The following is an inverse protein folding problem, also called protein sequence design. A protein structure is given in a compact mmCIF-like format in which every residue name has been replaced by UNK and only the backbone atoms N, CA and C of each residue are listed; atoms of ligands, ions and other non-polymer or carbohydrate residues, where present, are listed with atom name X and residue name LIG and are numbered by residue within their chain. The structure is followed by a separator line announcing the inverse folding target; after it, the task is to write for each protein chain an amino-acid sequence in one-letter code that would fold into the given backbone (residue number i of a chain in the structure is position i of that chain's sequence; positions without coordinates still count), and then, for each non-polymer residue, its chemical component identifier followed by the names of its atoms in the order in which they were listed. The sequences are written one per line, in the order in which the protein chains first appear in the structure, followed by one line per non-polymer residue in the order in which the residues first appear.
data_IF_751925262697
#
_entry.id   IF_751925262697
#
_cell.length_a   1.000
_cell.length_b   1.000
_cell.length_c   1.000
_cell.angle_alpha   90.00
_cell.angle_beta   90.00
_cell.angle_gamma   90.00
#
_symmetry.space_group_name_H-M   'P 1'
#
loop_
_entity.id
_entity.type
_entity.pdbx_description
1 polymer ?
#
# COMPACT_ATOMS: atom_id res chain seq x y z
N UNK A 1 23.79 52.72 50.85
CA UNK A 1 23.45 51.15 50.95
C UNK A 1 22.09 51.06 50.53
N UNK A 2 21.90 50.25 49.36
CA UNK A 2 20.97 48.64 49.01
C UNK A 2 21.28 48.47 47.94
N UNK A 3 21.71 47.31 47.71
CA UNK A 3 22.36 46.57 45.86
C UNK A 3 20.91 46.06 45.44
N UNK A 4 21.02 46.73 44.39
CA UNK A 4 20.05 45.99 43.18
C UNK A 4 20.03 44.15 43.08
N UNK A 5 19.19 43.39 42.84
CA UNK A 5 19.19 41.97 42.67
C UNK A 5 19.01 41.90 40.84
N UNK A 6 20.04 40.98 40.23
CA UNK A 6 19.35 40.86 38.97
C UNK A 6 19.00 39.35 38.99
N UNK A 7 17.69 39.00 38.78
CA UNK A 7 17.07 38.06 38.25
C UNK A 7 17.06 38.05 36.61
N UNK A 8 17.94 36.92 36.53
CA UNK A 8 18.00 36.81 34.95
C UNK A 8 16.80 35.67 34.89
N UNK A 9 15.58 36.31 33.73
CA UNK A 9 14.88 35.09 32.68
C UNK A 9 15.29 34.74 31.62
N UNK A 10 15.29 32.86 31.61
CA UNK A 10 15.67 32.29 30.82
C UNK A 10 14.15 32.28 29.87
N UNK A 11 14.56 32.39 28.30
CA UNK A 11 13.41 31.67 27.51
C UNK A 11 13.22 30.72 27.15
N UNK A 12 11.73 30.46 27.65
CA UNK A 12 10.89 29.08 27.46
C UNK A 12 11.31 28.49 25.18
N UNK A 13 11.92 27.68 25.26
CA UNK A 13 12.02 26.57 24.27
C UNK A 13 10.77 25.89 24.25
N UNK A 14 9.35 26.36 23.04
CA UNK A 14 8.60 25.91 22.72
C UNK A 14 8.89 24.81 21.68
N UNK A 15 9.17 23.80 21.84
CA UNK A 15 9.85 22.66 21.57
C UNK A 15 8.50 22.22 20.31
N UNK A 16 8.63 22.37 19.05
CA UNK A 16 7.56 21.36 17.42
C UNK A 16 8.08 19.85 17.60
N UNK A 17 7.06 19.31 18.41
CA UNK A 17 6.51 17.94 17.69
C UNK A 17 7.00 18.20 16.62
N UNK A 18 7.50 17.22 15.71
CA UNK A 18 7.58 16.72 14.40
C UNK A 18 7.22 15.16 14.70
N UNK A 19 6.27 14.71 13.91
CA UNK A 19 5.56 13.58 13.94
C UNK A 19 6.69 12.60 12.68
N UNK A 20 7.58 12.48 13.08
CA UNK A 20 8.41 11.40 12.48
C UNK A 20 8.40 10.15 13.81
N UNK A 21 7.69 9.30 13.14
CA UNK A 21 7.84 7.51 13.75
C UNK A 21 8.95 6.82 13.53
N UNK A 22 10.08 7.39 14.02
CA UNK A 22 11.53 6.23 13.98
C UNK A 22 12.62 7.35 14.85
N UNK A 23 12.42 6.56 16.28
CA UNK A 23 13.73 6.44 17.27
C UNK A 23 12.68 6.50 18.13
N UNK A 24 12.34 5.20 19.22
CA UNK A 24 12.78 4.90 20.42
C UNK A 24 12.71 3.18 20.62
N UNK A 25 14.44 3.10 21.15
CA UNK A 25 14.13 1.72 21.36
C UNK A 25 13.39 1.03 22.30
N UNK A 26 12.41 -0.06 21.56
CA UNK A 26 11.61 -0.84 22.64
C UNK A 26 12.05 -1.31 23.80
N UNK A 27 11.33 -0.72 24.63
CA UNK A 27 11.26 -1.19 26.25
C UNK A 27 10.13 -2.68 26.24
N UNK A 28 11.24 -3.68 27.09
CA UNK A 28 10.24 -4.41 27.42
C UNK A 28 9.34 -4.69 28.56
N UNK A 29 8.62 -5.20 27.88
CA UNK A 29 6.76 -5.42 28.40
C UNK A 29 6.94 -6.51 29.57
N UNK A 30 7.06 -5.44 31.01
CA UNK A 30 7.09 -6.50 31.61
C UNK A 30 6.01 -6.82 32.95
N UNK A 31 5.33 -8.37 32.63
CA UNK A 31 4.30 -8.66 33.14
C UNK A 31 4.50 -8.88 34.62
N UNK A 32 4.05 -8.69 35.34
CA UNK A 32 3.87 -8.85 36.73
C UNK A 32 2.19 -9.07 37.19
N UNK A 33 1.83 -10.40 37.18
CA UNK A 33 0.84 -10.74 38.00
C UNK A 33 0.70 -11.09 39.51
N UNK A 34 -0.75 -10.86 39.84
CA UNK A 34 -0.94 -11.64 41.19
C UNK A 34 -1.98 -10.46 41.82
N UNK A 35 -3.23 -11.54 42.01
CA UNK A 35 -4.05 -10.97 43.11
C UNK A 35 -5.34 -11.34 42.94
N UNK A 36 -5.75 -11.99 44.16
CA UNK A 36 -6.82 -12.51 43.91
C UNK A 36 -7.99 -11.71 44.82
N UNK A 37 -9.55 -11.18 44.66
CA UNK A 37 -10.29 -10.80 45.57
C UNK A 37 -11.60 -10.63 44.82
N UNK A 38 -12.51 -11.08 45.63
CA UNK A 38 -13.98 -10.71 45.84
C UNK A 38 -15.18 -10.48 44.86
N UNK A 39 -16.41 -11.17 44.49
CA UNK A 39 -17.77 -11.32 44.43
C UNK A 39 -18.33 -10.76 45.81
N UNK A 40 -19.12 -10.17 45.04
CA UNK A 40 -20.82 -10.03 45.31
C UNK A 40 -21.51 -9.49 44.31
N UNK A 41 -22.88 -10.32 43.59
CA UNK A 41 -23.76 -11.08 44.44
C UNK A 41 -24.84 -9.78 43.92
N UNK A 42 -25.85 -10.52 42.92
CA UNK A 42 -27.48 -10.30 43.04
C UNK A 42 -27.48 -10.93 41.51
N UNK A 43 -28.38 -11.58 41.69
CA UNK A 43 -29.91 -12.34 41.80
C UNK A 43 -30.66 -11.41 41.19
N UNK A 44 -31.68 -12.76 40.48
CA UNK A 44 -33.05 -12.23 39.59
C UNK A 44 -33.19 -13.11 38.31
N UNK A 45 -33.58 -14.09 38.19
CA UNK A 45 -34.77 -14.80 38.26
C UNK A 45 -35.28 -15.21 37.18
N UNK A 46 -35.26 -16.45 36.86
CA UNK A 46 -35.92 -17.05 35.70
C UNK A 46 -36.96 -17.13 35.52
N UNK A 47 -37.26 -17.28 34.57
CA UNK A 47 -38.95 -18.20 33.64
C UNK A 47 -38.95 -18.28 32.34
N UNK A 48 -39.49 -19.21 31.24
CA UNK A 48 -39.60 -20.52 31.63
C UNK A 48 -40.04 -21.00 30.16
N UNK A 49 -40.14 -22.94 29.85
CA UNK A 49 -41.10 -23.57 29.38
C UNK A 49 -40.60 -23.71 27.86
N UNK A 50 -40.51 -24.86 26.89
CA UNK A 50 -41.17 -26.00 27.03
C UNK A 50 -40.20 -26.62 25.97
N UNK A 51 -39.40 -28.10 25.91
CA UNK A 51 -39.77 -29.66 25.61
C UNK A 51 -39.29 -30.43 24.43
N UNK A 52 -38.93 -31.02 24.44
CA UNK A 52 -39.03 -32.61 23.57
C UNK A 52 -37.52 -32.58 23.21
N UNK A 53 -36.67 -33.77 23.33
CA UNK A 53 -36.72 -35.28 23.60
C UNK A 53 -36.43 -36.30 22.98
N UNK A 54 -35.56 -37.01 22.99
CA UNK A 54 -35.23 -38.55 22.89
C UNK A 54 -34.40 -38.38 21.71
N UNK A 55 -33.86 -39.52 21.28
CA UNK A 55 -32.74 -40.35 22.19
C UNK A 55 -31.17 -40.51 21.36
N UNK A 56 -30.40 -41.08 22.36
CA UNK A 56 -28.81 -41.68 21.66
C UNK A 56 -29.53 -43.26 21.79
N UNK A 57 -28.75 -44.24 20.75
CA UNK A 57 -27.77 -44.88 21.69
C UNK A 57 -26.33 -45.03 20.94
N UNK A 58 -25.25 -45.51 21.81
CA UNK A 58 -24.35 -46.35 21.75
C UNK A 58 -23.94 -47.48 20.78
N UNK A 59 -22.98 -47.44 20.24
CA UNK A 59 -22.57 -48.69 18.98
C UNK A 59 -21.30 -48.46 18.94
N UNK A 60 -20.04 -49.62 19.71
CA UNK A 60 -18.96 -49.69 19.65
C UNK A 60 -18.69 -50.49 18.20
N UNK A 61 -17.42 -50.36 17.56
CA UNK A 61 -16.45 -51.20 17.28
C UNK A 61 -16.56 -51.63 16.06
N UNK A 62 -15.24 -51.68 15.36
CA UNK A 62 -14.69 -52.04 13.64
C UNK A 62 -13.52 -51.72 13.37
N UNK A 63 -12.55 -52.15 13.99
CA UNK A 63 -11.14 -51.94 12.89
C UNK A 63 -11.05 -51.57 11.21
N UNK A 64 -10.49 -51.03 10.56
CA UNK A 64 -9.88 -50.67 9.21
C UNK A 64 -8.79 -49.72 9.17
N UNK A 65 -7.68 -50.65 8.48
CA UNK A 65 -6.79 -49.94 8.43
C UNK A 65 -6.35 -49.35 7.18
N UNK A 66 -5.48 -48.35 6.85
CA UNK A 66 -4.35 -47.98 5.66
C UNK A 66 -5.04 -46.84 5.13
N UNK A 67 -3.77 -45.82 5.75
CA UNK A 67 -3.60 -44.43 4.96
C UNK A 67 -3.31 -44.23 4.06
N UNK A 68 -4.09 -42.77 3.83
CA UNK A 68 -3.09 -41.71 2.61
C UNK A 68 -3.09 -40.15 4.10
N UNK A 69 -2.11 -39.95 4.49
CA UNK A 69 -1.84 -38.60 5.33
C UNK A 69 -2.02 -37.32 4.78
N UNK A 70 -3.42 -36.65 5.10
CA UNK A 70 -3.13 -35.35 5.14
C UNK A 70 -2.37 -34.71 6.59
N UNK A 71 -1.97 -34.31 5.66
CA UNK A 71 -0.64 -33.32 6.87
C UNK A 71 -1.56 -32.09 7.96
N UNK A 72 -0.89 -32.72 8.86
CA UNK A 72 -1.19 -32.60 10.60
C UNK A 72 -0.82 -31.28 10.87
N UNK A 73 -1.71 -29.62 11.06
CA UNK A 73 -1.64 -28.90 11.92
C UNK A 73 -0.21 -28.73 12.14
N UNK A 74 0.64 -27.79 11.40
CA UNK A 74 1.55 -27.04 12.01
C UNK A 74 1.11 -25.37 12.86
N UNK A 75 0.68 -26.26 14.18
CA UNK A 75 -0.02 -25.32 15.47
C UNK A 75 1.22 -25.05 16.25
N UNK A 76 2.45 -24.74 15.93
CA UNK A 76 3.29 -24.24 16.93
C UNK A 76 3.40 -22.85 17.79
N UNK A 77 2.86 -22.59 18.40
CA UNK A 77 2.91 -21.10 19.16
C UNK A 77 4.08 -20.94 19.04
N UNK A 78 5.11 -20.00 18.56
CA UNK A 78 6.31 -19.60 19.11
C UNK A 78 6.56 -19.00 20.45
N UNK A 79 6.77 -20.04 21.25
CA UNK A 79 7.14 -19.58 22.69
C UNK A 79 8.05 -18.52 22.90
N UNK A 80 6.83 -17.25 23.18
CA UNK A 80 7.67 -15.88 23.46
C UNK A 80 8.34 -15.64 24.37
N UNK A 81 9.75 -16.80 24.64
CA UNK A 81 10.64 -16.84 25.71
C UNK A 81 11.07 -15.60 26.18
N UNK A 82 11.39 -15.37 27.39
CA UNK A 82 11.90 -13.87 28.02
C UNK A 82 13.38 -13.72 26.86
N UNK A 83 13.08 -12.29 26.55
CA UNK A 83 14.65 -11.77 26.18
C UNK A 83 15.63 -12.10 26.47
N UNK A 84 16.59 -12.41 25.32
CA UNK A 84 17.81 -13.22 25.37
C UNK A 84 18.79 -11.80 25.39
N UNK A 85 19.60 -11.63 26.36
CA UNK A 85 20.65 -11.11 26.91
C UNK A 85 22.04 -10.92 25.91
N UNK A 86 21.90 -11.80 24.62
CA UNK A 86 22.69 -11.78 23.99
C UNK A 86 23.12 -11.12 22.40
N UNK A 87 23.44 -11.37 21.39
CA UNK A 87 23.93 -10.27 20.37
C UNK A 87 23.85 -9.16 20.75
N UNK A 88 24.85 -8.74 21.55
CA UNK A 88 24.96 -7.34 22.04
C UNK A 88 23.38 -6.43 22.41
N UNK A 89 22.62 -7.51 23.00
CA UNK A 89 21.22 -7.02 24.12
C UNK A 89 19.88 -7.24 22.38
N UNK A 90 20.55 -7.71 21.55
CA UNK A 90 19.35 -7.66 20.47
C UNK A 90 18.64 -9.25 20.71
N UNK A 91 19.18 -10.01 21.53
CA UNK A 91 18.26 -12.02 21.22
C UNK A 91 18.56 -12.11 19.38
N UNK A 92 18.01 -13.06 19.35
CA UNK A 92 17.63 -13.32 18.01
C UNK A 92 17.26 -12.32 17.26
N UNK A 93 17.68 -12.32 16.10
CA UNK A 93 17.32 -10.93 15.06
C UNK A 93 16.99 -12.08 14.15
N UNK A 94 16.08 -11.37 12.99
CA UNK A 94 15.56 -11.60 11.54
C UNK A 94 16.25 -10.92 10.46
N UNK A 95 16.68 -10.67 9.50
CA UNK A 95 17.29 -9.37 8.72
C UNK A 95 16.61 -10.22 7.32
N UNK A 96 16.49 -8.99 6.61
CA UNK A 96 16.47 -9.06 5.14
C UNK A 96 15.93 -8.19 4.67
N UNK A 97 15.56 -8.20 2.78
CA UNK A 97 14.94 -7.00 2.54
C UNK A 97 13.56 -7.57 1.65
N UNK A 98 12.85 -6.17 1.54
CA UNK A 98 11.53 -6.14 0.84
C UNK A 98 11.87 -5.37 -0.56
N UNK A 99 11.48 -6.20 -1.82
CA UNK A 99 11.45 -6.15 -2.98
C UNK A 99 9.85 -5.56 -3.37
N UNK A 100 10.28 -5.12 -4.69
CA UNK A 100 8.38 -5.40 -5.05
C UNK A 100 8.44 -6.80 -5.88
N UNK A 101 7.74 -7.17 -6.41
CA UNK A 101 6.89 -8.64 -7.19
C UNK A 101 8.17 -8.73 -8.08
N UNK A 102 9.21 -8.19 -8.69
CA UNK A 102 9.95 -8.34 -10.11
C UNK A 102 11.30 -8.70 -9.33
N UNK A 103 11.42 -8.21 -8.04
CA UNK A 103 12.55 -8.29 -7.23
C UNK A 103 13.98 -7.15 -7.68
N UNK A 104 13.38 -6.29 -8.12
CA UNK A 104 14.33 -5.02 -8.83
C UNK A 104 13.90 -3.77 -8.08
N UNK A 105 13.44 -3.67 -7.49
CA UNK A 105 12.57 -2.41 -6.47
C UNK A 105 12.92 -2.46 -5.50
N UNK A 106 13.47 -1.91 -4.26
CA UNK A 106 13.51 -2.11 -3.33
C UNK A 106 12.45 -1.64 -2.50
N UNK A 107 11.65 -1.88 -1.19
CA UNK A 107 10.98 -1.10 -0.85
C UNK A 107 10.64 -0.41 0.37
N UNK A 108 10.64 0.51 0.98
CA UNK A 108 10.68 1.41 1.56
C UNK A 108 9.72 1.94 2.71
N UNK A 109 9.60 1.60 3.94
CA UNK A 109 7.84 2.26 5.02
C UNK A 109 7.45 0.28 4.41
N UNK A 110 7.78 -0.87 4.39
CA UNK A 110 6.97 -2.27 4.58
C UNK A 110 7.06 -2.55 6.03
N UNK A 111 6.08 -2.97 6.39
CA UNK A 111 6.00 -3.65 7.93
C UNK A 111 6.35 -5.04 7.62
N UNK A 112 7.30 -5.61 8.47
CA UNK A 112 7.45 -7.04 8.77
C UNK A 112 7.22 -7.45 10.01
N UNK A 113 6.86 -8.38 10.35
CA UNK A 113 6.20 -8.95 11.71
C UNK A 113 6.17 -10.27 12.09
N UNK A 114 6.05 -10.56 13.01
CA UNK A 114 5.93 -12.07 13.66
C UNK A 114 4.65 -12.42 14.20
N UNK A 115 3.83 -12.62 13.86
CA UNK A 115 2.35 -12.96 14.35
C UNK A 115 2.41 -13.99 15.41
N UNK A 116 2.08 -13.76 16.67
CA UNK A 116 1.56 -14.66 17.78
C UNK A 116 -0.41 -15.52 17.47
N UNK A 117 -0.66 -15.44 16.21
CA UNK A 117 -2.19 -15.65 15.93
C UNK A 117 -2.04 -16.01 14.27
N UNK A 118 -3.01 -16.45 14.03
CA UNK A 118 -3.25 -16.65 12.39
C UNK A 118 -3.88 -15.32 11.85
N UNK A 119 -3.05 -15.43 11.05
CA UNK A 119 -3.48 -13.66 9.85
C UNK A 119 -4.48 -14.09 9.00
N UNK A 120 -4.99 -13.68 8.80
CA UNK A 120 -6.05 -13.64 7.66
C UNK A 120 -5.98 -12.57 6.57
N UNK A 121 -6.10 -12.96 4.99
CA UNK A 121 -5.97 -12.04 4.07
C UNK A 121 -6.76 -11.01 4.22
N UNK A 122 -6.13 -9.63 3.84
CA UNK A 122 -6.66 -8.77 3.71
C UNK A 122 -7.81 -8.43 3.07
N UNK A 123 -8.71 -7.57 3.78
CA UNK A 123 -10.24 -7.86 2.94
C UNK A 123 -10.39 -6.94 1.55
N UNK A 124 -10.37 -7.37 0.73
CA UNK A 124 -10.62 -6.36 -0.95
C UNK A 124 -11.98 -5.53 -0.82
N UNK A 125 -11.80 -4.14 -1.82
CA UNK A 125 -12.46 -3.47 -1.70
C UNK A 125 -12.33 -2.07 -0.90
N UNK A 126 -13.10 -0.82 -1.37
CA UNK A 126 -12.42 0.32 -0.63
C UNK A 126 -13.05 -0.04 0.66
N UNK A 127 -11.62 0.70 1.65
CA UNK A 127 -11.73 0.50 2.75
C UNK A 127 -10.93 1.63 3.66
N UNK A 128 -11.03 1.95 5.02
CA UNK A 128 -10.03 2.98 5.82
C UNK A 128 -9.02 2.21 6.56
N UNK A 129 -7.83 2.46 5.50
CA UNK A 129 -6.48 1.99 6.63
C UNK A 129 -5.70 2.65 7.04
N UNK A 130 -5.66 3.03 8.45
CA UNK A 130 -5.31 3.99 8.98
C UNK A 130 -3.70 2.64 9.41
N UNK A 131 -2.33 3.65 10.02
CA UNK A 131 -1.41 3.30 10.43
C UNK A 131 -1.25 2.90 11.86
N UNK A 132 -2.02 3.34 12.47
CA UNK A 132 -2.70 2.79 13.91
C UNK A 132 -3.20 1.87 14.20
N UNK A 133 -4.01 1.32 13.21
CA UNK A 133 -4.50 0.14 12.70
C UNK A 133 -3.92 -0.96 13.74
N UNK A 134 -4.04 -1.85 14.70
CA UNK A 134 -3.74 -2.78 14.88
C UNK A 134 -3.88 -3.65 14.01
N UNK A 135 -2.02 -4.40 13.36
CA UNK A 135 -2.14 -5.69 12.54
C UNK A 135 -2.58 -6.60 12.87
N UNK A 136 -2.78 -7.56 11.92
CA UNK A 136 -3.50 -8.96 11.92
C UNK A 136 -2.79 -9.83 12.76
N UNK A 137 -3.36 -10.88 13.52
CA UNK A 137 -2.60 -12.20 14.04
C UNK A 137 -1.29 -11.78 15.44
N UNK A 138 -1.59 -10.45 16.04
CA UNK A 138 -1.03 -10.55 17.44
C UNK A 138 0.40 -10.55 17.60
N UNK A 139 0.79 -9.09 16.79
CA UNK A 139 2.20 -9.57 16.34
C UNK A 139 3.27 -9.11 17.70
N UNK A 140 3.89 -9.96 17.89
CA UNK A 140 5.14 -10.13 18.86
C UNK A 140 6.29 -9.44 18.85
N UNK A 141 6.89 -9.38 17.12
CA UNK A 141 8.31 -8.38 16.83
C UNK A 141 8.18 -8.10 15.70
N UNK A 142 8.55 -6.90 15.63
CA UNK A 142 8.04 -5.84 14.03
C UNK A 142 8.70 -5.23 13.60
N UNK A 143 9.47 -5.12 12.43
CA UNK A 143 10.19 -4.13 11.88
C UNK A 143 9.96 -3.18 10.71
N UNK A 144 10.53 -2.17 10.76
CA UNK A 144 9.55 -0.81 8.99
C UNK A 144 10.93 -1.07 8.13
N UNK A 145 10.98 -1.26 6.86
CA UNK A 145 11.87 -1.10 6.13
C UNK A 145 12.42 0.33 5.61
N UNK A 146 13.87 0.59 5.83
CA UNK A 146 14.18 1.28 5.43
C UNK A 146 13.78 1.81 3.53
N UNK A 147 15.09 2.85 3.19
CA UNK A 147 14.48 3.15 1.75
C UNK A 147 15.61 2.29 0.93
N UNK A 148 16.19 1.13 1.24
CA UNK A 148 16.94 0.43 0.53
C UNK A 148 16.06 -0.80 0.67
N UNK A 149 14.93 -0.74 1.35
CA UNK A 149 14.03 -1.93 1.66
C UNK A 149 14.71 -3.01 2.85
N UNK A 150 15.75 -2.69 3.74
CA UNK A 150 15.96 -3.91 4.43
C UNK A 150 15.66 -3.45 5.89
N UNK A 151 15.61 -4.19 6.88
CA UNK A 151 14.59 -4.57 8.15
C UNK A 151 15.38 -5.09 8.79
N UNK A 152 15.54 -4.94 9.98
CA UNK A 152 15.83 -6.20 11.16
C UNK A 152 14.42 -6.03 12.50
N UNK A 153 14.25 -7.37 12.58
CA UNK A 153 13.41 -7.81 13.67
C UNK A 153 14.99 -8.33 15.22
N UNK A 154 14.80 -7.24 16.11
CA UNK A 154 15.46 -7.81 17.07
C UNK A 154 14.42 -8.85 17.83
N UNK A 155 14.52 -9.40 19.22
CA UNK A 155 14.25 -10.45 20.03
C UNK A 155 13.07 -11.40 19.58
N UNK A 156 13.31 -11.57 18.20
CA UNK A 156 12.31 -12.52 17.17
C UNK A 156 12.65 -14.01 18.42
N UNK A 157 10.89 -14.31 18.18
CA UNK A 157 10.87 -15.50 18.89
C UNK A 157 11.58 -16.78 17.94
N UNK A 158 11.92 -18.07 18.92
CA UNK A 158 13.03 -19.00 18.09
C UNK A 158 12.85 -19.67 17.94
N UNK A 159 12.81 -20.96 16.93
CA UNK A 159 12.09 -22.12 16.65
C UNK A 159 12.00 -22.26 14.68
N UNK A 160 12.07 -23.66 14.60
CA UNK A 160 11.69 -23.90 13.01
C UNK A 160 10.40 -23.29 12.96
N UNK A 161 10.46 -23.11 11.65
CA UNK A 161 9.10 -22.48 10.73
C UNK A 161 8.21 -21.35 12.02
N UNK A 162 9.22 -20.42 12.26
CA UNK A 162 8.39 -18.91 12.81
C UNK A 162 8.02 -18.26 11.61
N UNK A 163 6.31 -17.72 11.90
CA UNK A 163 5.75 -17.13 10.74
C UNK A 163 6.42 -15.36 10.54
N UNK A 164 6.72 -15.03 9.29
CA UNK A 164 6.95 -13.75 9.25
C UNK A 164 5.96 -13.59 8.39
N UNK A 165 5.97 -12.28 8.32
CA UNK A 165 4.81 -11.56 7.36
C UNK A 165 5.41 -10.48 6.91
N UNK A 166 5.06 -10.10 5.74
CA UNK A 166 5.46 -8.69 4.99
C UNK A 166 4.29 -8.23 4.09
N UNK A 167 4.18 -6.84 5.02
CA UNK A 167 2.94 -6.43 4.79
C UNK A 167 2.99 -4.85 4.23
N UNK A 168 2.36 -4.16 3.25
CA UNK A 168 2.24 -2.84 2.37
C UNK A 168 1.10 -2.67 2.26
N UNK A 169 -0.12 -1.82 2.81
CA UNK A 169 -1.34 -1.62 2.20
C UNK A 169 -2.00 -2.84 2.55
N UNK A 170 -2.57 -3.59 1.06
CA UNK A 170 -3.42 -4.54 0.94
C UNK A 170 -1.98 -5.67 -0.29
N UNK A 171 -1.04 -5.18 0.35
CA UNK A 171 -0.18 -6.47 -0.37
C UNK A 171 0.47 -7.25 0.97
N UNK A 172 0.55 -8.19 0.97
CA UNK A 172 0.62 -9.43 2.10
C UNK A 172 1.47 -10.35 1.68
N UNK A 173 2.21 -11.16 1.95
CA UNK A 173 2.62 -12.02 1.89
C UNK A 173 3.59 -12.74 3.62
N UNK A 174 3.13 -14.25 3.81
CA UNK A 174 3.24 -14.97 4.98
C UNK A 174 4.16 -16.00 4.62
N UNK A 175 5.20 -16.20 5.22
CA UNK A 175 6.50 -17.13 5.27
C UNK A 175 6.43 -17.76 6.27
N UNK A 176 7.39 -18.84 6.13
CA UNK A 176 8.10 -19.10 7.62
C UNK A 176 9.99 -19.37 7.63
N UNK A 177 10.34 -18.81 8.68
CA UNK A 177 11.79 -18.97 8.61
C UNK A 177 12.18 -20.00 9.76
N UNK A 178 13.49 -19.99 9.44
CA UNK A 178 14.02 -21.05 11.15
C UNK A 178 14.89 -19.98 11.57
N UNK A 179 14.65 -19.75 13.07
CA UNK A 179 15.54 -18.82 13.58
C UNK A 179 15.66 -19.32 14.82
N UNK A 180 17.49 -18.86 14.93
CA UNK A 180 18.41 -19.85 15.89
C UNK A 180 18.47 -18.62 17.08
N UNK A 181 18.69 -19.20 18.24
CA UNK A 181 18.65 -18.73 19.26
C UNK A 181 19.73 -17.74 19.39
N UNK A 182 20.12 -16.40 19.63
CA UNK A 182 21.26 -15.39 19.73
C UNK A 182 22.18 -15.24 18.51
N UNK A 183 21.57 -15.52 17.55
CA UNK A 183 22.29 -15.41 15.99
C UNK A 183 21.39 -14.10 15.47
N UNK A 184 22.40 -13.90 13.92
CA UNK A 184 21.52 -13.35 12.91
C UNK A 184 20.87 -14.15 12.06
N UNK A 185 19.35 -14.05 11.84
CA UNK A 185 19.13 -14.65 11.06
C UNK A 185 18.86 -14.20 9.74
N UNK A 186 19.25 -14.35 8.39
CA UNK A 186 18.91 -13.81 7.08
C UNK A 186 17.37 -14.71 6.47
N UNK A 187 16.91 -14.18 5.96
CA UNK A 187 15.64 -14.32 5.57
C UNK A 187 16.02 -13.80 4.20
N UNK A 188 15.38 -14.94 3.56
CA UNK A 188 15.66 -15.34 1.69
C UNK A 188 14.26 -13.99 1.33
N UNK A 189 15.21 -13.16 0.27
CA UNK A 189 15.32 -11.39 -0.56
C UNK A 189 13.92 -12.36 -1.44
N UNK A 190 14.33 -14.02 -1.34
CA UNK A 190 12.59 -13.89 -3.21
C UNK A 190 11.59 -14.40 -1.84
N UNK A 191 12.10 -14.98 -0.59
CA UNK A 191 10.53 -15.13 0.12
C UNK A 191 9.87 -13.96 0.78
N UNK A 192 11.49 -12.84 0.79
CA UNK A 192 10.70 -11.60 1.30
C UNK A 192 10.01 -10.66 0.53
N UNK A 193 10.17 -10.53 -1.06
CA UNK A 193 9.90 -9.70 -1.88
C UNK A 193 7.65 -9.80 -2.02
N UNK A 194 7.08 -9.15 -2.19
CA UNK A 194 5.76 -8.74 -2.63
C UNK A 194 5.44 -9.71 -3.71
N UNK A 195 3.96 -10.28 -3.53
CA UNK A 195 3.72 -11.39 -3.92
C UNK A 195 3.36 -11.21 -5.36
N UNK A 196 4.23 -12.22 -6.73
CA UNK A 196 3.78 -12.26 -7.90
C UNK A 196 2.53 -12.34 -8.23
N UNK A 197 2.15 -13.34 -7.62
CA UNK A 197 0.36 -14.04 -7.60
C UNK A 197 -0.70 -14.24 -6.58
N UNK A 198 -1.59 -14.86 -6.61
CA UNK A 198 -2.40 -14.67 -5.40
C UNK A 198 -2.02 -15.96 -4.80
N UNK A 199 -1.33 -16.79 -5.34
CA UNK A 199 -0.84 -18.23 -4.91
C UNK A 199 0.66 -17.65 -3.84
N UNK A 200 0.90 -16.67 -3.82
CA UNK A 200 2.32 -16.47 -3.36
C UNK A 200 1.79 -15.73 -2.23
N UNK A 201 0.74 -14.69 -2.31
CA UNK A 201 -0.02 -13.80 -1.15
C UNK A 201 -0.88 -13.30 -1.35
N UNK A 202 -1.57 -12.17 -1.07
CA UNK A 202 -2.52 -11.22 -1.17
C UNK A 202 -2.31 -10.02 -1.77
N UNK A 203 -2.48 -9.73 -3.30
CA UNK A 203 -1.86 -8.62 -3.89
C UNK A 203 -3.19 -8.04 -3.63
N UNK A 204 -3.33 -6.47 -3.69
CA UNK A 204 -4.61 -5.64 -3.61
C UNK A 204 -5.70 -5.62 -5.07
N UNK A 205 -6.83 -5.44 -4.99
CA UNK A 205 -7.63 -5.34 -6.21
C UNK A 205 -7.52 -4.06 -6.82
N UNK A 206 -7.20 -4.04 -8.30
CA UNK A 206 -6.76 -3.19 -8.79
C UNK A 206 -7.77 -2.90 -9.82
N UNK A 207 -8.20 -1.81 -10.25
CA UNK A 207 -8.89 -1.50 -11.36
C UNK A 207 -8.42 -1.03 -12.67
N UNK A 208 -7.37 -0.66 -13.51
CA UNK A 208 -6.65 -0.35 -14.50
C UNK A 208 -7.44 0.52 -16.06
N UNK A 209 -7.68 1.22 -15.81
CA UNK A 209 -8.09 2.16 -17.31
C UNK A 209 -6.44 2.00 -17.69
N UNK A 210 -6.67 1.84 -19.07
CA UNK A 210 -5.61 2.01 -20.13
C UNK A 210 -5.53 3.33 -20.73
N UNK A 211 -4.52 3.64 -20.49
CA UNK A 211 -5.20 5.45 -21.72
C UNK A 211 -4.54 5.24 -23.22
N UNK A 212 -4.75 6.44 -23.96
CA UNK A 212 -4.02 6.36 -24.78
C UNK A 212 -3.07 7.05 -24.94
N UNK A 213 -2.07 7.90 -24.04
CA UNK A 213 -1.14 7.90 -24.11
C UNK A 213 -0.03 8.00 -23.14
N UNK A 214 -0.42 6.67 -22.71
CA UNK A 214 0.38 5.60 -21.44
C UNK A 214 -0.04 4.11 -21.68
N UNK A 215 0.86 3.76 -21.17
CA UNK A 215 1.02 1.86 -20.88
C UNK A 215 1.10 1.62 -19.49
N UNK A 216 0.36 2.14 -18.66
CA UNK A 216 0.46 1.94 -16.78
C UNK A 216 0.61 0.45 -16.77
N UNK A 217 -0.27 -0.76 -17.83
CA UNK A 217 -0.76 -1.69 -17.62
C UNK A 217 0.93 -2.41 -17.42
N UNK A 218 1.53 -1.93 -18.63
CA UNK A 218 3.22 -2.47 -18.69
C UNK A 218 3.99 -1.84 -17.13
N UNK A 219 3.55 -0.73 -16.95
CA UNK A 219 4.44 -0.84 -15.15
C UNK A 219 3.72 -1.47 -14.29
N UNK A 220 2.43 -1.85 -14.46
CA UNK A 220 2.62 -2.92 -13.27
C UNK A 220 2.74 -4.89 -13.34
N UNK A 221 2.91 -5.02 -14.77
CA UNK A 221 3.73 -6.08 -15.22
C UNK A 221 5.09 -6.28 -14.74
N UNK A 222 6.10 -4.89 -14.96
CA UNK A 222 7.34 -4.57 -14.86
C UNK A 222 7.63 -4.42 -13.43
N UNK A 223 6.20 -4.03 -12.70
CA UNK A 223 6.59 -4.40 -11.16
C UNK A 223 6.44 -5.53 -10.68
N UNK A 224 6.13 -6.62 -11.87
CA UNK A 224 6.39 -8.23 -11.63
C UNK A 224 4.89 -9.21 -11.15
N UNK A 225 3.67 -8.27 -11.00
CA UNK A 225 2.42 -8.77 -11.34
C UNK A 225 2.29 -9.71 -12.29
N UNK A 226 2.19 -11.33 -12.30
CA UNK A 226 2.27 -12.00 -13.48
C UNK A 226 1.12 -11.74 -14.47
N UNK A 227 1.20 -11.81 -15.68
CA UNK A 227 0.35 -11.89 -16.70
C UNK A 227 -1.16 -12.47 -16.39
N UNK A 228 -0.88 -13.51 -15.63
CA UNK A 228 -2.45 -14.33 -15.04
C UNK A 228 -3.21 -13.59 -14.07
N UNK A 229 -2.54 -13.02 -13.34
CA UNK A 229 -3.19 -11.87 -12.16
C UNK A 229 -4.23 -10.53 -13.49
N UNK A 230 -3.49 -10.40 -14.89
CA UNK A 230 -4.69 -9.28 -15.30
C UNK A 230 -5.63 -10.16 -16.15
N UNK A 231 -7.16 -9.51 -16.14
CA UNK A 231 -8.25 -10.22 -16.00
C UNK A 231 -8.82 -9.07 -17.01
N UNK A 232 -10.37 -9.40 -17.44
CA UNK A 232 -11.56 -8.52 -18.11
C UNK A 232 -12.50 -8.68 -17.18
N UNK A 233 -12.98 -9.83 -16.52
CA UNK A 233 -13.87 -10.04 -15.82
C UNK A 233 -13.84 -10.05 -14.54
N UNK A 234 -14.74 -9.99 -13.71
CA UNK A 234 -15.07 -9.44 -12.58
C UNK A 234 -14.39 -9.96 -10.77
N UNK A 235 -14.72 -11.36 -11.30
CA UNK A 235 -13.93 -12.39 -10.49
C UNK A 235 -12.89 -12.87 -10.55
N UNK A 236 -12.53 -12.40 -12.35
CA UNK A 236 -10.95 -13.20 -12.34
C UNK A 236 -9.53 -12.24 -11.96
N UNK A 237 -8.46 -12.38 -11.97
CA UNK A 237 -7.23 -11.88 -11.52
C UNK A 237 -7.58 -10.72 -10.44
N UNK A 238 -6.32 -10.02 -10.32
CA UNK A 238 -5.88 -9.25 -9.14
C UNK A 238 -6.05 -7.35 -10.19
N UNK A 239 -5.79 -8.08 -11.26
CA UNK A 239 -5.55 -6.26 -11.92
C UNK A 239 -6.67 -6.46 -13.03
N UNK A 240 -7.67 -5.91 -13.31
CA UNK A 240 -9.14 -5.67 -14.06
C UNK A 240 -8.78 -4.73 -14.82
N UNK A 241 -8.90 -4.90 -16.23
CA UNK A 241 -8.38 -4.17 -17.03
C UNK A 241 -10.04 -3.68 -17.53
N UNK A 242 -9.53 -1.92 -17.79
CA UNK A 242 -10.38 -1.43 -18.55
C UNK A 242 -10.17 -0.79 -19.63
N UNK A 243 -10.97 -0.07 -20.98
CA UNK A 243 -10.39 0.49 -21.69
C UNK A 243 -10.79 1.89 -21.59
N UNK A 244 -10.15 3.18 -21.50
CA UNK A 244 -10.01 4.29 -21.93
C UNK A 244 -9.85 4.59 -23.34
N UNK A 245 -9.77 5.97 -23.67
CA UNK A 245 -9.81 6.23 -25.18
C UNK A 245 -8.79 6.72 -25.53
N UNK A 246 -8.47 5.49 -26.57
CA UNK A 246 -7.40 5.03 -27.52
C UNK A 246 -6.43 4.03 -26.32
N UNK A 247 -6.93 3.53 -25.78
CA UNK A 247 -5.89 2.22 -24.74
C UNK A 247 -6.24 0.68 -25.31
N UNK A 248 -5.92 -0.14 -24.53
CA UNK A 248 -5.85 -1.50 -25.46
C UNK A 248 -7.34 -2.16 -25.53
N UNK A 249 -7.63 -2.85 -26.56
CA UNK A 249 -8.91 -3.35 -27.25
C UNK A 249 -8.95 -4.81 -26.60
N UNK A 250 -7.79 -5.56 -26.30
CA UNK A 250 -7.88 -7.03 -25.69
C UNK A 250 -6.86 -7.58 -24.69
N UNK A 251 -7.15 -8.71 -24.69
CA UNK A 251 -5.72 -9.54 -24.10
C UNK A 251 -5.02 -10.67 -24.94
N UNK A 252 -4.42 -10.62 -25.00
CA UNK A 252 -3.52 -11.49 -25.88
C UNK A 252 -3.67 -12.77 -26.05
N UNK A 253 -3.83 -13.02 -24.84
CA UNK A 253 -4.12 -14.59 -24.53
C UNK A 253 -5.79 -14.93 -24.39
N UNK A 254 -6.67 -14.20 -24.65
CA UNK A 254 -8.13 -14.15 -24.92
C UNK A 254 -8.61 -13.39 -25.66
N UNK A 255 -8.35 -13.60 -27.25
CA UNK A 255 -8.33 -12.18 -28.31
C UNK A 255 -9.96 -11.89 -28.44
N UNK A 256 -10.52 -13.20 -28.21
CA UNK A 256 -12.24 -12.78 -28.88
C UNK A 256 -12.84 -12.10 -27.13
N UNK A 257 -12.39 -11.82 -26.10
CA UNK A 257 -12.79 -10.96 -24.97
C UNK A 257 -12.53 -9.33 -25.11
N UNK A 258 -13.29 -8.44 -25.52
CA UNK A 258 -13.21 -7.23 -25.61
C UNK A 258 -13.14 -6.73 -23.89
N UNK A 259 -11.60 -5.82 -23.90
CA UNK A 259 -11.63 -5.28 -22.58
C UNK A 259 -12.76 -4.18 -21.69
N UNK A 260 -13.92 -4.08 -21.08
CA UNK A 260 -14.51 -3.19 -21.06
C UNK A 260 -14.46 -2.00 -20.86
N UNK A 261 -15.22 -0.78 -21.33
CA UNK A 261 -14.97 0.30 -21.27
C UNK A 261 -14.79 1.07 -20.12
N UNK A 262 -14.05 2.06 -19.98
CA UNK A 262 -13.57 2.91 -18.74
C UNK A 262 -14.95 3.26 -18.17
N UNK A 263 -16.68 3.62 -19.11
CA UNK A 263 -17.50 4.08 -18.78
C UNK A 263 -18.15 3.08 -17.75
N UNK A 264 -17.92 1.65 -18.10
CA UNK A 264 -18.44 0.78 -17.39
C UNK A 264 -18.14 1.03 -15.89
N UNK A 265 -16.48 0.76 -15.62
CA UNK A 265 -15.81 1.41 -14.25
C UNK A 265 -16.68 2.69 -12.86
N UNK A 266 -16.72 3.61 -14.03
CA UNK A 266 -16.96 4.92 -13.54
C UNK A 266 -18.27 5.27 -12.72
N UNK A 267 -19.49 4.42 -13.96
CA UNK A 267 -20.76 4.40 -14.34
C UNK A 267 -21.60 4.10 -12.69
N UNK A 268 -21.07 2.76 -12.13
CA UNK A 268 -21.47 2.28 -10.99
C UNK A 268 -20.55 2.15 -10.03
N UNK A 269 -20.67 2.96 -8.84
CA UNK A 269 -20.03 3.47 -7.35
C UNK A 269 -20.15 1.84 -6.79
N UNK A 270 -20.85 1.25 -7.00
CA UNK A 270 -20.84 -0.37 -6.60
C UNK A 270 -19.48 -0.94 -6.85
N UNK A 271 -18.89 -0.97 -8.61
CA UNK A 271 -18.36 -1.84 -9.42
C UNK A 271 -16.81 -0.72 -8.46
N UNK A 272 -16.64 0.55 -8.69
CA UNK A 272 -15.80 1.01 -7.96
C UNK A 272 -15.22 0.22 -6.44
N UNK A 273 -16.31 0.18 -5.85
CA UNK A 273 -16.12 -0.05 -4.40
C UNK A 273 -15.38 -1.64 -3.99
N UNK A 274 -15.37 -1.98 -5.11
CA UNK A 274 -14.75 -3.89 -5.08
C UNK A 274 -13.18 -3.84 -5.12
N UNK A 275 -13.21 -2.38 -5.30
CA UNK A 275 -11.47 -2.41 -5.58
C UNK A 275 -10.91 -1.65 -4.66
N UNK A 276 -9.60 -2.07 -4.46
CA UNK A 276 -8.82 -1.49 -3.72
C UNK A 276 -8.12 -0.24 -3.79
N UNK A 277 -7.64 0.10 -5.19
CA UNK A 277 -6.92 0.71 -6.44
C UNK A 277 -7.27 0.91 -7.41
N UNK A 278 -8.09 2.31 -8.02
CA UNK A 278 -8.29 2.42 -9.13
C UNK A 278 -7.05 3.21 -9.46
N UNK A 279 -6.32 3.05 -11.22
CA UNK A 279 -4.92 3.37 -11.54
C UNK A 279 -6.02 3.90 -12.71
N UNK A 280 -5.21 5.37 -13.13
CA UNK A 280 -6.07 5.49 -14.67
C UNK A 280 -5.15 6.63 -15.12
N UNK A 281 -5.07 5.48 -16.40
CA UNK A 281 -4.12 5.92 -17.33
C UNK A 281 -4.72 6.79 -18.25
N UNK A 282 -3.56 8.09 -18.56
CA UNK A 282 -4.12 8.56 -19.41
C UNK A 282 -4.42 8.66 -20.89
N UNK A 283 -5.85 9.44 -20.84
CA UNK A 283 -6.58 9.50 -22.37
C UNK A 283 -5.74 10.56 -23.54
N UNK A 284 -5.99 10.51 -24.53
CA UNK A 284 -5.75 11.54 -25.47
C UNK A 284 -6.25 13.28 -25.04
N UNK A 285 -7.52 13.18 -23.89
CA UNK A 285 -7.72 14.60 -23.99
C UNK A 285 -8.43 14.30 -22.77
N UNK A 286 -9.70 15.39 -21.59
CA UNK A 286 -9.84 14.99 -20.66
C UNK A 286 -11.36 14.13 -20.90
N UNK A 287 -12.11 13.96 -22.03
CA UNK A 287 -13.23 13.41 -22.39
C UNK A 287 -14.33 13.61 -21.66
N UNK A 288 -14.53 15.12 -21.21
CA UNK A 288 -15.50 15.48 -20.46
C UNK A 288 -17.03 14.75 -20.66
N UNK A 289 -17.27 14.63 -22.10
CA UNK A 289 -18.56 13.90 -22.48
C UNK A 289 -18.48 12.57 -21.97
N UNK A 290 -17.41 11.86 -21.74
CA UNK A 290 -17.76 10.53 -21.26
C UNK A 290 -17.35 10.39 -19.65
N UNK A 291 -17.42 11.45 -18.69
CA UNK A 291 -17.48 11.46 -17.83
C UNK A 291 -18.31 12.51 -17.26
N UNK A 292 -19.50 12.37 -17.11
CA UNK A 292 -20.91 13.27 -16.71
C UNK A 292 -20.77 13.50 -15.19
N UNK A 293 -21.40 14.50 -14.53
CA UNK A 293 -21.24 14.21 -13.54
C UNK A 293 -21.48 12.89 -12.39
N UNK A 294 -22.23 12.35 -12.91
CA UNK A 294 -22.28 11.10 -12.24
C UNK A 294 -21.12 10.07 -11.85
N UNK A 295 -20.10 10.07 -12.94
CA UNK A 295 -18.87 9.52 -12.66
C UNK A 295 -18.14 10.62 -12.09
N UNK A 296 -17.73 11.82 -11.82
CA UNK A 296 -17.29 12.53 -10.67
C UNK A 296 -17.87 12.30 -9.61
N UNK A 297 -19.29 12.20 -9.28
CA UNK A 297 -19.73 12.18 -8.27
C UNK A 297 -19.26 10.42 -7.35
N UNK A 298 -19.40 9.56 -8.25
CA UNK A 298 -19.25 7.90 -8.53
C UNK A 298 -17.73 8.05 -7.54
N UNK A 299 -17.04 8.43 -8.55
CA UNK A 299 -15.25 8.63 -8.03
C UNK A 299 -15.25 9.33 -6.64
N UNK A 300 -15.65 10.24 -6.29
CA UNK A 300 -15.69 11.08 -5.41
C UNK A 300 -16.29 10.12 -3.93
N UNK A 301 -17.48 9.74 -4.23
CA UNK A 301 -18.01 8.35 -3.19
C UNK A 301 -16.89 7.16 -2.93
N UNK A 302 -16.35 6.53 -3.89
CA UNK A 302 -15.35 5.90 -3.86
C UNK A 302 -14.53 6.03 -2.89
N UNK A 303 -13.41 7.46 -3.44
CA UNK A 303 -12.59 7.96 -2.51
C UNK A 303 -12.80 8.14 -1.07
N UNK A 304 -14.20 8.80 -0.87
CA UNK A 304 -14.90 9.31 0.29
C UNK A 304 -14.91 7.59 1.16
N UNK A 305 -15.40 6.42 0.71
CA UNK A 305 -15.28 5.66 1.42
C UNK A 305 -13.91 4.69 1.59
N UNK A 306 -12.85 5.49 1.40
CA UNK A 306 -11.47 4.90 1.80
C UNK A 306 -10.98 4.42 0.50
N UNK A 307 -11.26 4.45 -0.80
CA UNK A 307 -10.62 3.94 -2.44
C UNK A 307 -9.59 4.93 -2.54
N UNK A 308 -8.89 4.73 -3.20
CA UNK A 308 -7.47 4.99 -3.82
C UNK A 308 -7.54 5.24 -5.19
N UNK A 309 -7.17 6.29 -5.32
CA UNK A 309 -7.17 6.40 -7.05
C UNK A 309 -5.65 7.31 -7.52
N UNK A 310 -4.92 6.57 -8.36
CA UNK A 310 -4.29 7.52 -9.34
C UNK A 310 -4.78 7.99 -10.54
N UNK A 311 -4.23 9.17 -10.70
CA UNK A 311 -4.79 9.72 -11.63
C UNK A 311 -4.17 10.07 -12.67
N UNK A 312 -3.52 9.94 -14.46
CA UNK A 312 -2.23 10.75 -14.83
C UNK A 312 -2.77 11.38 -15.73
N UNK A 313 -2.42 12.63 -15.73
CA UNK A 313 -2.23 13.69 -17.12
C UNK A 313 -4.20 14.31 -16.89
N UNK A 314 -4.27 13.82 -18.24
CA UNK A 314 -6.21 13.92 -18.76
C UNK A 314 -6.99 13.24 -17.68
N UNK A 315 -6.96 12.35 -16.74
CA UNK A 315 -7.38 11.88 -15.67
C UNK A 315 -7.65 12.70 -14.96
N UNK A 316 -6.32 14.14 -14.25
CA UNK A 316 -7.16 14.64 -13.21
C UNK A 316 -8.22 15.73 -13.64
N UNK A 317 -9.26 15.58 -14.95
CA UNK A 317 -10.55 15.88 -15.25
C UNK A 317 -11.08 15.35 -13.92
N UNK A 318 -11.12 14.40 -13.72
CA UNK A 318 -11.83 13.59 -12.51
C UNK A 318 -11.79 14.76 -10.87
N UNK A 319 -10.81 15.50 -10.66
CA UNK A 319 -10.45 16.04 -9.86
C UNK A 319 -10.56 17.63 -10.53
N UNK A 320 -10.74 18.01 -11.44
CA UNK A 320 -10.73 19.67 -11.58
C UNK A 320 -12.48 19.70 -11.85
N UNK A 321 -13.08 19.08 -12.23
CA UNK A 321 -14.56 18.86 -12.16
C UNK A 321 -15.45 18.86 -11.49
N UNK A 322 -14.17 17.56 -10.45
CA UNK A 322 -15.62 17.22 -9.32
C UNK A 322 -15.67 17.80 -7.94
N UNK A 323 -16.30 17.73 -6.92
CA UNK A 323 -16.78 18.16 -5.84
C UNK A 323 -15.34 19.18 -5.06
N UNK A 324 -15.71 20.18 -4.87
CA UNK A 324 -15.14 21.18 -4.70
C UNK A 324 -13.84 21.16 -3.48
N UNK A 325 -13.76 19.99 -2.99
CA UNK A 325 -12.40 19.58 -2.27
C UNK A 325 -11.54 18.64 -2.84
N UNK A 326 -11.81 18.45 -3.89
CA UNK A 326 -10.77 17.92 -5.03
C UNK A 326 -10.90 18.93 -5.86
N UNK A 327 -11.67 19.32 -7.03
CA UNK A 327 -11.28 20.84 -7.39
C UNK A 327 -10.70 21.89 -6.79
N UNK A 328 -10.73 22.15 -5.38
CA UNK A 328 -9.40 23.68 -4.54
C UNK A 328 -8.81 22.69 -4.29
N UNK A 329 -8.35 21.90 -4.75
CA UNK A 329 -6.88 20.75 -3.91
C UNK A 329 -5.59 21.35 -4.77
N UNK A 330 -6.03 21.90 -6.08
CA UNK A 330 -4.89 22.27 -7.32
C UNK A 330 -5.11 23.49 -8.09
N UNK A 331 -4.87 23.96 -8.70
CA UNK A 331 -4.54 25.07 -9.56
C UNK A 331 -4.18 24.43 -11.21
N UNK A 332 -5.43 23.69 -12.04
CA UNK A 332 -5.15 23.56 -13.12
C UNK A 332 -4.95 24.39 -14.20
N UNK A 333 -4.34 24.26 -15.31
CA UNK A 333 -3.67 25.55 -16.69
C UNK A 333 -4.56 24.86 -17.75
N UNK A 334 -3.99 25.51 -18.69
CA UNK A 334 -4.44 24.43 -20.08
C UNK A 334 -2.90 23.86 -20.07
N UNK A 335 -3.29 22.78 -20.96
CA UNK A 335 -1.66 21.51 -21.07
C UNK A 335 -0.97 21.94 -21.92
N UNK A 336 0.59 21.84 -21.48
CA UNK A 336 1.52 22.67 -22.41
C UNK A 336 2.59 21.84 -22.29
N UNK A 337 3.21 21.39 -23.77
CA UNK A 337 4.89 20.76 -23.38
C UNK A 337 5.67 21.31 -22.86
N UNK A 338 6.33 20.48 -22.10
CA UNK A 338 7.31 21.00 -21.30
C UNK A 338 9.11 21.26 -21.90
N UNK A 339 9.64 22.01 -22.00
CA UNK A 339 10.94 21.61 -22.67
C UNK A 339 11.44 20.93 -22.44
N UNK A 340 12.62 19.72 -23.43
CA UNK A 340 13.06 18.97 -23.84
C UNK A 340 14.37 19.05 -23.81
N UNK A 341 15.80 18.53 -22.51
CA UNK A 341 15.19 17.82 -21.28
C UNK A 341 14.46 18.86 -20.09
N UNK A 342 13.55 18.28 -19.43
CA UNK A 342 12.87 18.81 -18.94
C UNK A 342 13.70 18.32 -17.19
N UNK A 343 13.99 19.04 -16.10
CA UNK A 343 14.32 18.69 -14.76
C UNK A 343 13.51 18.97 -14.01
N UNK A 344 12.63 17.93 -12.65
CA UNK A 344 12.21 18.63 -11.77
C UNK A 344 12.58 17.80 -10.58
N UNK A 345 12.14 18.07 -9.79
CA UNK A 345 13.01 17.81 -8.11
C UNK A 345 11.65 17.35 -7.15
N UNK A 346 12.29 16.74 -6.36
CA UNK A 346 11.34 16.60 -5.11
C UNK A 346 10.80 17.13 -4.05
N UNK A 347 9.76 17.27 -3.79
CA UNK A 347 9.40 18.15 -2.99
C UNK A 347 9.34 17.73 -1.31
N UNK A 348 10.74 18.10 -0.54
CA UNK A 348 11.24 17.27 0.50
C UNK A 348 10.64 17.78 1.77
N UNK A 349 10.00 19.13 1.66
CA UNK A 349 9.16 19.90 2.88
C UNK A 349 8.01 19.06 3.71
N UNK A 350 7.88 17.83 3.17
CA UNK A 350 7.02 16.76 3.85
C UNK A 350 7.38 15.21 3.77
N UNK A 351 7.32 14.77 5.24
CA UNK A 351 7.58 13.39 5.30
C UNK A 351 7.72 12.77 3.87
N UNK A 352 6.41 12.56 3.35
CA UNK A 352 6.36 11.40 1.64
C UNK A 352 7.25 12.18 0.86
N UNK A 353 7.78 13.24 0.52
CA UNK A 353 8.22 13.76 -0.22
C UNK A 353 10.14 13.73 0.00
N UNK A 354 10.46 13.08 1.36
CA UNK A 354 11.09 12.40 2.46
C UNK A 354 11.53 11.28 1.90
N UNK A 355 10.10 10.45 2.10
CA UNK A 355 10.79 8.92 1.63
C UNK A 355 10.69 8.70 0.12
N UNK A 356 9.55 9.86 -1.10
CA UNK A 356 9.91 9.55 -2.34
C UNK A 356 11.36 10.09 -2.44
N UNK A 357 12.42 10.96 -2.45
CA UNK A 357 13.67 11.05 -2.53
C UNK A 357 14.37 9.94 -2.28
N UNK A 358 14.20 9.37 -1.08
CA UNK A 358 15.28 8.31 -0.84
C UNK A 358 14.87 7.05 -1.43
N UNK A 359 13.29 6.97 -1.76
CA UNK A 359 13.63 5.94 -2.83
C UNK A 359 13.85 6.17 -3.82
N UNK A 360 13.89 6.94 -4.59
CA UNK A 360 14.46 7.09 -6.16
C UNK A 360 16.12 7.44 -6.08
N UNK A 361 16.43 7.57 -4.62
CA UNK A 361 17.99 7.11 -4.61
C UNK A 361 18.21 5.93 -4.22
N UNK A 362 17.73 5.23 -3.99
CA UNK A 362 17.77 3.78 -3.45
C UNK A 362 17.08 2.75 -4.62
N UNK A 363 16.49 3.40 -5.60
CA UNK A 363 16.29 2.33 -6.86
C UNK A 363 17.19 2.75 -8.23
N UNK A 364 18.10 3.54 -7.50
CA UNK A 364 19.14 3.88 -9.09
C UNK A 364 20.21 4.96 -8.15
N UNK A 365 21.21 3.66 -8.37
CA UNK A 365 22.71 4.39 -7.61
C UNK A 365 22.99 5.59 -8.71
N UNK A 366 22.74 5.71 -10.18
CA UNK A 366 22.90 7.07 -10.85
C UNK A 366 21.71 8.22 -10.61
N UNK A 367 21.10 7.99 -10.06
CA UNK A 367 20.10 9.07 -9.90
C UNK A 367 20.64 9.90 -9.16
N UNK A 368 20.31 11.19 -9.26
CA UNK A 368 20.56 12.33 -8.73
C UNK A 368 19.59 12.44 -7.73
N UNK A 369 19.91 12.56 -6.24
CA UNK A 369 19.22 12.65 -5.09
C UNK A 369 18.16 13.92 -4.92
N UNK A 370 16.40 13.77 -5.33
CA UNK A 370 16.02 14.58 -4.87
C UNK A 370 15.70 15.30 -6.63
N UNK A 371 15.71 14.64 -7.48
CA UNK A 371 15.59 15.33 -8.85
C UNK A 371 15.74 14.12 -10.31
N UNK A 372 14.71 14.13 -10.89
CA UNK A 372 14.28 13.14 -11.97
C UNK A 372 13.95 14.17 -13.23
N UNK A 373 14.32 13.59 -14.41
CA UNK A 373 14.58 14.12 -16.03
C UNK A 373 13.15 13.33 -16.37
N UNK A 374 12.24 14.03 -17.18
CA UNK A 374 11.34 14.05 -17.88
C UNK A 374 11.24 13.48 -19.12
N UNK A 375 11.18 12.62 -19.85
CA UNK A 375 10.73 12.42 -21.14
C UNK A 375 9.37 12.89 -21.58
N UNK A 376 9.14 14.01 -22.26
CA UNK A 376 7.91 14.74 -22.72
C UNK A 376 6.91 14.77 -21.28
N UNK A 377 7.51 15.11 -20.38
CA UNK A 377 6.40 15.92 -19.61
C UNK A 377 6.02 17.01 -20.13
N UNK A 378 4.61 16.92 -19.22
CA UNK A 378 3.49 18.42 -19.47
C UNK A 378 3.13 19.01 -18.50
N UNK A 379 2.45 20.45 -18.74
CA UNK A 379 2.02 21.08 -17.55
C UNK A 379 0.89 21.11 -17.67
N UNK A 380 0.11 20.48 -16.65
CA UNK A 380 -1.35 20.84 -16.09
C UNK A 380 -1.33 21.25 -15.39
N UNK A 381 -0.48 21.18 -14.32
CA UNK A 381 -1.49 21.46 -12.48
C UNK A 381 0.08 22.54 -12.32
N UNK A 382 -0.41 23.67 -11.92
CA UNK A 382 0.54 24.81 -11.87
C UNK A 382 0.77 25.21 -10.10
N UNK A 383 -0.01 24.66 -9.33
CA UNK A 383 0.19 24.95 -7.88
C UNK A 383 -0.95 24.35 -7.39
N UNK A 384 -0.31 23.37 -5.81
CA UNK A 384 -1.61 22.36 -5.12
C UNK A 384 -1.90 23.53 -3.61
N UNK A 385 -3.01 23.48 -3.45
CA UNK A 385 -3.14 24.07 -2.01
C UNK A 385 -3.67 22.80 -0.82
N UNK A 386 -3.30 23.28 0.48
CA UNK A 386 -3.49 22.43 1.53
C UNK A 386 -4.65 21.71 1.71
N UNK A 387 -5.23 20.82 1.61
CA UNK A 387 -4.71 19.64 2.59
C UNK A 387 -3.42 18.69 1.58
N UNK A 388 -3.84 19.16 0.34
CA UNK A 388 -3.24 18.46 -0.73
C UNK A 388 -1.32 18.66 -0.85
N UNK A 389 -0.50 17.54 -0.73
CA UNK A 389 0.91 17.35 -0.27
C UNK A 389 1.29 17.24 -2.07
N UNK A 390 2.20 17.88 -2.06
CA UNK A 390 3.11 18.41 -3.48
C UNK A 390 4.47 17.48 -3.50
N UNK A 391 4.21 16.26 -4.64
CA UNK A 391 5.68 15.66 -4.33
C UNK A 391 6.63 15.89 -5.52
N UNK A 392 6.35 15.88 -6.57
CA UNK A 392 7.31 16.54 -7.88
C UNK A 392 7.20 17.54 -8.21
N UNK A 393 7.93 18.62 -8.29
CA UNK A 393 7.66 19.60 -9.16
C UNK A 393 8.88 20.18 -9.76
N UNK A 394 8.38 21.80 -11.03
CA UNK A 394 9.49 21.88 -12.18
C UNK A 394 9.49 23.84 -11.58
N UNK A 395 10.38 24.28 -11.84
CA UNK A 395 10.44 25.85 -11.40
C UNK A 395 10.45 26.43 -13.17
N UNK A 396 10.56 25.94 -14.19
CA UNK A 396 10.79 27.09 -15.65
C UNK A 396 10.54 26.66 -16.75
N UNK A 397 9.31 25.79 -17.09
CA UNK A 397 8.33 26.84 -15.92
C UNK A 397 7.86 26.06 -14.67
N UNK A 398 6.77 26.84 -13.71
CA UNK A 398 6.42 26.53 -12.48
C UNK A 398 5.48 25.59 -12.83
N UNK A 399 5.57 24.08 -12.29
CA UNK A 399 5.02 23.05 -12.68
C UNK A 399 4.60 21.90 -11.64
N UNK A 400 3.42 21.45 -11.41
CA UNK A 400 3.69 20.02 -10.36
C UNK A 400 3.19 19.02 -11.43
N UNK A 401 4.02 17.78 -10.81
CA UNK A 401 4.29 16.66 -11.31
C UNK A 401 3.43 15.64 -10.94
N UNK A 402 3.60 15.70 -9.46
CA UNK A 402 2.86 14.91 -9.09
C UNK A 402 2.52 15.50 -7.55
N UNK A 403 1.25 15.16 -7.61
CA UNK A 403 0.71 15.37 -6.02
C UNK A 403 -0.53 14.46 -5.40
N UNK A 404 -0.54 14.47 -3.86
CA UNK A 404 -1.63 13.52 -3.25
C UNK A 404 -2.66 14.43 -2.60
N UNK A 405 -3.78 14.08 -2.22
CA UNK A 405 -4.69 14.58 -1.65
C UNK A 405 -5.24 13.33 -0.67
N UNK A 406 -5.25 13.04 0.83
CA UNK A 406 -5.97 12.36 1.40
C UNK A 406 -7.33 13.04 1.99
N UNK A 407 -8.31 12.51 2.16
CA UNK A 407 -9.68 12.84 2.43
C UNK A 407 -9.37 12.70 4.32
N UNK A 408 -10.03 13.99 5.32
CA UNK A 408 -10.00 13.98 6.07
C UNK A 408 -10.79 13.02 6.82
N UNK A 409 -9.53 12.77 8.47
CA UNK A 409 -10.42 11.11 8.85
C UNK A 409 -11.53 11.92 9.92
N UNK A 410 -12.52 10.97 10.46
CA UNK A 410 -13.27 10.75 10.77
C UNK A 410 -13.45 12.31 12.22
N UNK A 411 -14.75 13.42 12.45
CA UNK A 411 -16.09 12.76 11.78
C UNK A 411 -16.44 12.61 10.04
N UNK A 412 -15.97 13.11 9.38
CA UNK A 412 -16.06 12.79 7.97
C UNK A 412 -15.66 10.97 7.71
N UNK A 413 -16.73 10.78 7.42
CA UNK A 413 -16.28 9.23 7.36
C UNK A 413 -15.70 9.25 5.59
N UNK A 414 -14.92 9.78 5.55
CA UNK A 414 -13.71 9.74 4.27
C UNK A 414 -12.41 9.33 5.13
N UNK A 415 -11.95 8.64 4.28
CA UNK A 415 -10.41 8.07 4.62
C UNK A 415 -9.87 7.52 3.35
N UNK A 416 -9.96 8.01 1.75
CA UNK A 416 -9.37 8.16 0.77
C UNK A 416 -8.32 8.51 0.54
N UNK A 417 -7.80 8.44 -0.44
CA UNK A 417 -6.48 8.86 -0.92
C UNK A 417 -6.56 9.30 -2.82
N UNK A 418 -6.10 10.17 -3.18
CA UNK A 418 -6.06 10.68 -4.42
C UNK A 418 -4.82 10.78 -4.98
N UNK A 419 -4.06 10.31 -5.76
CA UNK A 419 -2.76 10.83 -6.22
C UNK A 419 -2.79 11.16 -7.98
N UNK A 420 -2.65 12.25 -7.83
CA UNK A 420 -2.59 13.22 -9.53
C UNK A 420 -1.53 13.27 -9.89
N UNK A 421 -0.68 12.48 -11.11
CA UNK A 421 0.50 12.71 -11.65
C UNK A 421 0.32 12.89 -13.24
N UNK A 422 1.60 14.07 -14.22
CA UNK A 422 1.66 14.02 -15.22
C UNK A 422 2.47 13.41 -15.65
N UNK A 423 3.47 12.23 -14.70
CA UNK A 423 4.41 10.99 -15.60
C UNK A 423 3.75 10.41 -15.89
N UNK A 424 3.90 10.13 -17.04
CA UNK A 424 3.67 9.00 -18.31
C UNK A 424 4.49 8.00 -18.44
N UNK A 425 3.85 6.88 -18.70
CA UNK A 425 4.55 5.51 -18.74
C UNK A 425 5.06 4.93 -20.20
N UNK A 426 5.73 5.30 -20.99
CA UNK A 426 5.80 4.74 -22.37
C UNK A 426 6.68 4.78 -23.12
N UNK A 427 8.22 4.38 -22.08
CA UNK A 427 9.87 4.28 -22.29
C UNK A 427 10.24 2.81 -22.86
N UNK A 428 9.44 2.84 -24.88
CA UNK A 428 9.57 1.58 -25.03
C UNK A 428 8.34 0.54 -25.08
N UNK A 429 7.85 0.68 -24.58
CA UNK A 429 6.05 0.09 -24.87
C UNK A 429 5.37 0.73 -25.78
N UNK A 430 4.56 -0.07 -26.80
CA UNK A 430 3.69 0.50 -27.06
C UNK A 430 1.97 0.28 -26.55
N UNK A 431 1.07 0.73 -26.98
CA UNK A 431 -0.67 0.49 -26.88
C UNK A 431 -0.53 -1.27 -27.90
N UNK A 432 -0.61 -2.13 -27.49
CA UNK A 432 -1.31 -3.18 -28.11
C UNK A 432 -2.37 -4.14 -27.29
N UNK A 433 -2.78 -4.73 -27.84
CA UNK A 433 -3.26 -5.86 -26.83
C UNK A 433 -2.28 -6.62 -25.90
N UNK A 434 -2.66 -6.37 -24.24
CA UNK A 434 -2.07 -6.91 -23.52
C UNK A 434 -1.90 -8.32 -23.27
N UNK A 435 -0.49 -9.09 -23.30
CA UNK A 435 0.76 -8.06 -23.00
C UNK A 435 1.82 -7.45 -24.57
N UNK A 436 1.49 -7.96 -25.52
CA UNK A 436 2.45 -7.83 -26.88
C UNK A 436 2.82 -6.07 -26.59
N UNK A 437 2.05 -5.31 -26.03
CA UNK A 437 2.94 -4.25 -26.27
C UNK A 437 3.72 -3.63 -25.59
N UNK A 438 4.07 -4.71 -24.18
CA UNK A 438 4.79 -4.15 -22.96
C UNK A 438 6.27 -5.13 -23.64
N UNK A 439 7.01 -4.58 -24.24
CA UNK A 439 8.29 -5.01 -24.74
C UNK A 439 9.25 -4.45 -24.40
N UNK A 440 9.46 -3.26 -23.24
CA UNK A 440 10.67 -3.22 -22.27
C UNK A 440 10.90 -3.66 -20.64
N UNK A 441 11.99 -3.93 -20.58
CA UNK A 441 12.84 -4.30 -19.36
C UNK A 441 12.84 -3.16 -18.25
N UNK A 442 12.89 -3.49 -17.09
CA UNK A 442 13.40 -2.57 -16.24
C UNK A 442 12.55 -1.41 -15.83
N UNK A 443 12.59 -0.64 -14.77
CA UNK A 443 11.94 0.23 -14.83
C UNK A 443 13.01 1.44 -15.19
N UNK A 444 12.76 2.19 -16.27
CA UNK A 444 12.96 4.15 -16.14
C UNK A 444 13.10 4.80 -14.86
N UNK A 445 13.65 5.51 -15.03
CA UNK A 445 13.55 6.71 -13.58
C UNK A 445 12.28 7.42 -13.59
N UNK A 446 11.72 7.82 -14.46
CA UNK A 446 10.08 7.77 -14.58
C UNK A 446 9.27 7.31 -13.71
N UNK A 447 9.36 5.83 -13.86
CA UNK A 447 8.92 4.27 -13.92
C UNK A 447 8.69 4.44 -12.84
N UNK A 448 10.59 4.35 -12.07
CA UNK A 448 10.63 4.16 -10.59
C UNK A 448 9.55 5.38 -9.69
N UNK A 449 9.58 6.71 -9.86
CA UNK A 449 9.16 7.98 -9.52
C UNK A 449 7.23 7.07 -9.62
N UNK A 450 6.94 6.69 -10.04
CA UNK A 450 5.40 6.10 -10.62
C UNK A 450 5.32 5.28 -9.95
N UNK A 451 6.27 4.32 -10.09
CA UNK A 451 6.24 2.97 -8.81
C UNK A 451 5.97 3.49 -7.53
N UNK A 452 7.02 4.37 -7.12
CA UNK A 452 6.30 4.92 -5.55
C UNK A 452 5.32 5.34 -5.38
N UNK A 453 5.01 6.02 -6.31
CA UNK A 453 3.36 6.51 -6.61
C UNK A 453 2.08 5.51 -6.32
N UNK A 454 2.12 4.15 -6.94
CA UNK A 454 1.29 3.39 -6.46
C UNK A 454 1.49 2.54 -5.56
N UNK A 455 2.77 2.51 -4.68
CA UNK A 455 2.79 2.22 -3.66
C UNK A 455 2.49 2.85 -2.52
N UNK A 456 2.36 4.43 -2.54
CA UNK A 456 2.46 5.05 -1.64
C UNK A 456 1.14 5.25 -1.56
N UNK A 457 0.14 5.54 -2.85
CA UNK A 457 -1.23 5.35 -2.78
C UNK A 457 -1.43 4.17 -1.82
N UNK A 458 -1.29 3.24 -2.00
CA UNK A 458 -2.01 2.08 -1.15
C UNK A 458 -1.48 1.93 0.49
N UNK A 459 -0.85 2.79 0.61
CA UNK A 459 -0.11 2.94 2.09
C UNK A 459 -1.28 2.61 2.78
N UNK A 460 -0.86 3.08 4.29
CA UNK A 460 -1.88 3.78 4.80
C UNK A 460 -1.95 4.79 5.43
N UNK A 461 -2.93 5.65 5.61
CA UNK A 461 -3.15 6.74 6.32
C UNK A 461 -2.76 7.23 7.37
N UNK A 462 -1.87 8.27 8.13
CA UNK A 462 -1.32 8.80 9.05
C UNK A 462 -2.71 8.97 9.97
#
# INVERSE_FOLDING_TARGET
MLRFVHVASAPLVLALLAAACGDDAAKPLTGGGGGSGGRPGASGAEAGMSDGGGESPEGEGGSGTSAAGAPTDAGGAADAGAPASCNDGKGATIRGRVMAPSGELPLGGVTVYVPSATVDPPQSGAGCFRCASALAGEPVAAAVTDAEGRFEITQAPVGEGVPLVVQTGKWQRQLAVTVEDCHDNDADEDATRLPRTRREGHLPAIALVSGGEDTLECLLRKLGIADQEFATAADAGRVRLFRGKGGIARLAAAPQSAVPTADELWSDPERLGIFDLVLLGSEPDSNAADKPQAALDALHTYVSAGGRVLAQHFQSYFLSAGPADFAGAASYVQPAALPQPFTVSVDESSARGQALSASLAAGDPDSVAGALQLSAGRRLVSAVQTPAVRLLHGAAPATVQAFSLDLPAPPSAACGRITQTDLLTSAGDAIADFPSGCTSEGLSAEERALAYLVFDLGACLP
#
